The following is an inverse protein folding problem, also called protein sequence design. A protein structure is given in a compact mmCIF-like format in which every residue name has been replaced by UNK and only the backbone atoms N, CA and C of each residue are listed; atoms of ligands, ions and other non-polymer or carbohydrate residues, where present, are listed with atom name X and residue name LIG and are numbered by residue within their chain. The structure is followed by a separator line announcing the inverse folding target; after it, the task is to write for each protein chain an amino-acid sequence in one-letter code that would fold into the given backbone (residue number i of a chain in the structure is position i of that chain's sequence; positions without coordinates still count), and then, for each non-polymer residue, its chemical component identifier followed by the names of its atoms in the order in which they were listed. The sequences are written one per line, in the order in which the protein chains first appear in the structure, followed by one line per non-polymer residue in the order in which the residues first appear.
data_IF_823841920858
#
_entry.id   IF_823841920858
#
_cell.length_a   1.000
_cell.length_b   1.000
_cell.length_c   1.000
_cell.angle_alpha   90.00
_cell.angle_beta   90.00
_cell.angle_gamma   90.00
#
_symmetry.space_group_name_H-M   'P 1'
#
loop_
_entity.id
_entity.type
_entity.pdbx_description
1 polymer ?
#
# COMPACT_ATOMS: atom_id res chain seq x y z
N UNK A 1 -11.18 -31.82 7.07
CA UNK A 1 -10.05 -32.33 7.78
C UNK A 1 -8.82 -31.22 7.43
N UNK A 2 -8.38 -30.57 9.14
CA UNK A 2 -7.63 -29.44 8.82
C UNK A 2 -6.15 -29.45 8.29
N UNK A 3 -5.82 -28.37 7.90
CA UNK A 3 -4.00 -28.66 7.01
C UNK A 3 -3.74 -27.14 6.84
N UNK A 4 -3.33 -26.64 8.65
CA UNK A 4 -2.78 -25.44 8.78
C UNK A 4 -0.81 -25.87 8.31
N UNK A 5 -0.93 -25.51 7.28
CA UNK A 5 0.63 -25.52 6.59
C UNK A 5 1.71 -24.75 6.76
N UNK A 6 1.96 -24.24 8.04
CA UNK A 6 3.01 -23.64 8.91
C UNK A 6 4.41 -24.09 7.77
N UNK A 7 5.31 -23.09 7.55
CA UNK A 7 6.94 -23.18 7.22
C UNK A 7 7.91 -23.94 8.31
N UNK A 8 7.25 -25.27 9.20
CA UNK A 8 8.57 -26.04 9.46
C UNK A 8 9.52 -26.25 8.24
N UNK A 9 10.78 -25.80 8.46
CA UNK A 9 11.51 -26.27 7.63
C UNK A 9 11.91 -27.91 8.54
N UNK A 10 11.85 -28.85 7.47
CA UNK A 10 12.61 -29.75 7.60
C UNK A 10 14.03 -30.03 7.69
N UNK A 11 14.39 -29.68 8.59
CA UNK A 11 15.48 -29.61 8.50
C UNK A 11 16.79 -28.56 9.42
N UNK A 12 16.10 -27.39 9.48
CA UNK A 12 16.98 -26.97 10.79
C UNK A 12 15.99 -25.78 11.83
N UNK A 13 16.46 -26.14 13.00
CA UNK A 13 15.29 -25.23 14.34
C UNK A 13 15.25 -23.98 13.82
N UNK A 14 14.33 -23.63 14.28
CA UNK A 14 13.71 -22.15 13.55
C UNK A 14 15.33 -21.44 14.17
N UNK A 15 15.49 -20.31 12.71
CA UNK A 15 16.30 -19.11 12.83
C UNK A 15 15.56 -18.55 11.83
N UNK A 16 15.42 -17.05 12.23
CA UNK A 16 14.94 -15.75 11.34
C UNK A 16 15.85 -15.55 10.13
N UNK A 17 14.85 -15.38 8.94
CA UNK A 17 14.97 -15.07 7.60
C UNK A 17 16.18 -13.51 8.27
N UNK A 18 17.39 -13.64 7.62
CA UNK A 18 17.82 -12.55 7.86
C UNK A 18 17.85 -11.28 7.01
N UNK A 19 18.45 -9.98 6.56
CA UNK A 19 18.21 -9.36 5.79
C UNK A 19 18.12 -9.52 4.11
N UNK A 20 19.34 -10.26 4.21
CA UNK A 20 19.54 -10.83 2.82
C UNK A 20 18.45 -11.98 2.35
N UNK A 21 18.03 -12.75 3.28
CA UNK A 21 16.54 -13.87 3.16
C UNK A 21 15.51 -12.48 2.91
N UNK A 22 15.01 -11.60 4.06
CA UNK A 22 13.82 -10.94 3.54
C UNK A 22 14.17 -10.51 2.17
N UNK A 23 15.50 -9.67 2.27
CA UNK A 23 15.50 -8.76 0.47
C UNK A 23 15.22 -9.60 -0.34
N UNK A 24 16.05 -10.74 0.02
CA UNK A 24 15.70 -11.85 -1.52
C UNK A 24 14.84 -12.52 -1.59
N UNK A 25 13.59 -12.15 -0.93
CA UNK A 25 12.21 -12.51 -0.63
C UNK A 25 11.10 -11.53 -0.79
N UNK A 26 11.83 -10.09 -1.50
CA UNK A 26 10.82 -8.78 -1.76
C UNK A 26 10.23 -7.99 -0.84
N UNK A 27 10.75 -8.31 0.80
CA UNK A 27 10.41 -7.37 1.96
C UNK A 27 11.31 -6.38 2.34
N UNK A 28 10.40 -5.38 2.44
CA UNK A 28 10.57 -3.86 2.73
C UNK A 28 11.59 -3.98 4.23
N UNK A 29 12.98 -3.23 4.79
CA UNK A 29 13.60 -3.45 5.66
C UNK A 29 13.43 -2.41 6.48
N UNK A 30 12.78 -2.09 7.93
CA UNK A 30 13.20 -0.93 8.72
C UNK A 30 14.37 -1.38 9.19
N UNK A 31 15.51 -0.46 9.26
CA UNK A 31 16.60 -0.44 9.97
C UNK A 31 16.25 0.91 10.93
N UNK A 32 16.49 0.57 12.44
CA UNK A 32 16.34 1.84 13.41
C UNK A 32 17.95 1.78 13.47
N UNK A 33 18.51 2.74 13.17
CA UNK A 33 19.73 2.72 12.99
C UNK A 33 20.27 3.74 14.44
N UNK A 34 19.36 4.76 15.42
CA UNK A 34 19.75 5.73 15.95
C UNK A 34 18.47 5.93 16.74
N UNK A 35 18.65 5.95 17.90
CA UNK A 35 17.54 6.43 18.89
C UNK A 35 16.81 5.40 19.00
N UNK A 36 14.94 6.11 19.08
CA UNK A 36 13.72 5.41 18.72
C UNK A 36 12.88 5.55 17.99
N UNK A 37 12.11 4.54 17.72
CA UNK A 37 11.07 4.46 16.42
C UNK A 37 10.00 3.84 16.84
N UNK A 38 9.10 4.60 16.53
CA UNK A 38 7.84 4.38 16.94
C UNK A 38 7.03 3.37 15.40
N UNK A 39 6.76 2.42 15.38
CA UNK A 39 5.93 1.78 14.09
C UNK A 39 4.52 1.58 14.44
N UNK A 40 3.27 1.86 13.42
CA UNK A 40 1.91 1.50 13.91
C UNK A 40 1.31 0.81 12.54
N UNK A 41 0.76 -0.07 12.42
CA UNK A 41 0.26 -0.79 11.53
C UNK A 41 -0.84 -1.77 11.83
N UNK A 42 -1.96 -1.22 10.99
CA UNK A 42 -3.74 -1.70 11.32
C UNK A 42 -3.88 -1.25 12.30
N UNK A 43 -3.43 -0.40 13.29
CA UNK A 43 -3.41 0.36 14.48
C UNK A 43 -3.22 -0.18 16.05
N UNK A 44 -2.20 -1.07 15.50
CA UNK A 44 -1.30 -1.13 16.76
C UNK A 44 -0.14 -0.25 16.70
N UNK A 45 0.50 -0.26 18.08
CA UNK A 45 2.01 0.40 17.68
C UNK A 45 3.10 -0.45 18.71
N UNK A 46 4.09 -0.59 17.72
CA UNK A 46 5.41 -1.01 18.49
C UNK A 46 6.28 0.31 18.89
N UNK A 47 6.96 0.61 19.64
CA UNK A 47 8.28 1.20 19.77
C UNK A 47 9.63 0.35 19.96
N UNK A 48 10.24 0.61 18.57
CA UNK A 48 11.79 -0.09 18.35
C UNK A 48 13.02 1.19 18.90
N UNK A 49 13.71 0.28 19.18
CA UNK A 49 14.92 1.06 20.08
C UNK A 49 16.17 0.37 19.40
N UNK A 50 17.14 1.20 18.89
CA UNK A 50 18.37 1.01 18.25
C UNK A 50 19.51 0.43 19.13
N UNK A 51 20.37 -0.60 18.31
CA UNK A 51 20.14 -0.94 16.71
C UNK A 51 18.76 -2.08 16.99
N UNK A 52 17.86 -2.45 16.06
CA UNK A 52 16.86 -3.25 15.96
C UNK A 52 16.72 -2.96 14.16
N UNK A 53 16.77 -3.97 13.69
CA UNK A 53 15.95 -4.07 12.47
C UNK A 53 14.93 -5.20 12.08
N UNK A 54 14.21 -5.34 11.38
CA UNK A 54 13.04 -5.99 11.09
C UNK A 54 12.18 -5.64 9.57
N UNK A 55 11.62 -7.05 9.50
CA UNK A 55 10.65 -6.79 7.95
C UNK A 55 9.51 -5.60 8.39
N UNK A 56 8.72 -4.88 7.36
CA UNK A 56 7.88 -4.25 7.70
C UNK A 56 7.08 -4.36 6.30
N UNK A 57 5.95 -4.24 6.06
CA UNK A 57 4.62 -4.09 5.21
C UNK A 57 3.94 -2.96 4.36
N UNK A 58 3.16 -2.69 3.28
CA UNK A 58 2.84 -1.83 3.30
C UNK A 58 1.40 -1.77 3.82
N UNK A 59 1.27 -0.37 4.29
CA UNK A 59 0.32 0.21 5.35
C UNK A 59 0.88 0.70 7.27
N UNK A 60 2.68 0.83 7.07
CA UNK A 60 2.96 0.67 8.16
C UNK A 60 3.05 2.30 8.24
N UNK A 61 2.89 2.88 9.27
CA UNK A 61 3.11 4.50 9.47
C UNK A 61 4.55 4.28 10.74
N UNK A 62 5.87 5.18 10.15
CA UNK A 62 7.24 4.64 10.85
C UNK A 62 7.51 6.50 11.19
N UNK A 63 7.61 6.56 12.82
CA UNK A 63 7.85 7.91 13.11
C UNK A 63 9.47 7.48 13.71
N UNK A 64 10.45 8.26 13.35
CA UNK A 64 11.52 8.75 14.41
C UNK A 64 11.02 9.89 15.05
N UNK A 65 11.58 9.88 16.42
CA UNK A 65 11.43 10.44 17.70
C UNK A 65 12.94 11.16 17.38
N UNK A 66 12.96 12.20 18.16
CA UNK A 66 13.69 13.45 18.21
C UNK A 66 15.26 12.23 18.47
N UNK A 67 16.24 13.15 17.88
CA UNK A 67 17.46 12.28 18.25
C UNK A 67 17.72 10.71 17.31
N UNK A 68 16.36 10.60 16.67
CA UNK A 68 16.48 9.21 16.22
C UNK A 68 16.72 9.39 14.95
N UNK A 69 17.19 7.84 14.09
CA UNK A 69 17.06 7.89 12.93
C UNK A 69 16.93 6.82 12.29
N UNK A 70 16.08 6.39 10.93
CA UNK A 70 15.84 4.93 10.74
C UNK A 70 16.00 5.13 9.20
N UNK A 71 15.88 3.73 8.34
CA UNK A 71 16.34 3.60 7.04
C UNK A 71 15.35 2.23 6.64
N UNK A 72 14.32 2.86 5.45
CA UNK A 72 13.66 1.65 4.63
C UNK A 72 14.11 1.14 3.75
N UNK A 73 14.81 -0.32 3.41
CA UNK A 73 15.62 -0.86 2.70
C UNK A 73 14.83 -1.25 1.82
N UNK A 74 14.77 -1.23 0.08
CA UNK A 74 13.93 -1.62 -0.45
C UNK A 74 14.60 -2.92 -1.52
N UNK A 75 14.06 -3.78 -1.47
CA UNK A 75 14.20 -5.06 -2.69
C UNK A 75 15.04 -4.52 -3.92
N UNK A 76 14.16 -3.82 -4.29
CA UNK A 76 15.06 -3.02 -5.40
C UNK A 76 15.78 -1.48 -5.86
N UNK A 77 16.70 -1.94 -4.70
CA UNK A 77 17.75 -1.20 -4.43
C UNK A 77 17.45 0.10 -3.92
N UNK A 78 16.75 0.82 -3.59
CA UNK A 78 16.41 2.16 -3.46
C UNK A 78 16.37 1.95 -1.88
N UNK A 79 16.46 3.13 -1.24
CA UNK A 79 16.78 3.47 -0.12
C UNK A 79 16.11 4.85 0.33
N UNK A 80 15.13 5.02 1.46
CA UNK A 80 14.70 5.91 2.30
C UNK A 80 15.11 5.88 3.24
N UNK A 81 15.77 7.26 3.95
CA UNK A 81 16.76 7.79 5.50
C UNK A 81 15.87 8.79 5.90
N UNK A 82 15.07 8.26 6.85
CA UNK A 82 14.22 9.42 8.08
C UNK A 82 15.52 9.89 8.81
N UNK A 83 15.16 11.45 9.01
CA UNK A 83 15.61 12.19 9.80
C UNK A 83 14.87 12.18 11.04
N UNK A 84 15.66 12.60 12.25
CA UNK A 84 14.78 12.92 13.19
C UNK A 84 13.45 13.86 13.64
N UNK A 85 12.73 13.37 14.21
CA UNK A 85 10.61 13.73 14.05
C UNK A 85 9.86 13.70 12.44
N UNK A 86 10.21 12.89 11.82
CA UNK A 86 9.96 12.16 10.40
C UNK A 86 8.90 11.10 10.70
N UNK A 87 7.76 11.60 9.89
CA UNK A 87 6.69 10.40 10.10
C UNK A 87 6.47 10.01 9.10
N UNK A 88 6.76 8.61 7.89
CA UNK A 88 6.65 8.29 7.09
C UNK A 88 5.68 7.27 6.70
N UNK A 89 4.71 6.94 5.60
CA UNK A 89 3.95 5.74 5.86
C UNK A 89 4.15 5.26 4.53
N UNK A 90 4.80 3.35 4.45
CA UNK A 90 4.54 2.68 3.28
C UNK A 90 3.77 2.74 2.63
N UNK A 91 2.80 3.45 1.04
CA UNK A 91 1.35 3.08 0.96
C UNK A 91 1.37 1.91 0.39
N UNK A 92 2.31 1.97 -0.39
CA UNK A 92 2.20 0.85 -1.53
C UNK A 92 4.03 0.15 -1.73
N UNK A 93 4.20 -0.64 -1.82
CA UNK A 93 5.42 -1.63 -2.39
C UNK A 93 4.96 -2.81 -2.94
N UNK A 94 5.25 -2.96 -4.47
CA UNK A 94 5.21 -3.87 -4.85
C UNK A 94 6.95 -5.01 -5.53
N UNK A 95 6.87 -5.74 -5.62
CA UNK A 95 7.99 -6.11 -6.58
C UNK A 95 7.35 -7.09 -7.42
N UNK A 96 6.94 -7.33 -8.76
CA UNK A 96 6.53 -8.22 -9.75
C UNK A 96 7.50 -8.23 -10.66
N UNK A 97 7.75 -9.56 -11.60
CA UNK A 97 8.45 -9.67 -12.45
C UNK A 97 8.92 -8.66 -13.38
N UNK A 98 7.78 -7.79 -13.74
CA UNK A 98 8.57 -6.72 -14.65
C UNK A 98 8.27 -5.53 -14.23
N UNK A 99 7.67 -4.73 -12.84
CA UNK A 99 7.36 -3.43 -12.05
C UNK A 99 7.63 -3.40 -10.62
N UNK A 100 8.49 -2.44 -10.41
CA UNK A 100 8.60 -2.62 -8.67
C UNK A 100 8.25 -0.67 -8.44
N UNK A 101 7.50 -0.65 -7.59
CA UNK A 101 6.76 0.25 -7.34
C UNK A 101 6.85 0.58 -5.43
N UNK A 102 7.08 1.79 -5.55
CA UNK A 102 7.37 2.32 -3.90
C UNK A 102 6.70 3.26 -4.05
N UNK A 103 5.89 3.30 -3.13
CA UNK A 103 4.39 4.85 -2.61
C UNK A 103 4.78 5.14 -0.89
N UNK A 104 5.07 6.57 -1.16
CA UNK A 104 5.63 6.95 0.55
C UNK A 104 5.07 8.06 0.74
N UNK A 105 4.29 8.27 1.95
CA UNK A 105 3.82 9.66 2.39
C UNK A 105 4.73 9.95 3.63
N UNK A 106 5.37 11.15 3.19
CA UNK A 106 5.70 11.91 4.44
C UNK A 106 5.04 12.95 4.68
N UNK A 107 4.36 12.48 6.23
CA UNK A 107 3.25 13.34 6.93
C UNK A 107 4.03 14.64 7.95
N UNK A 108 5.29 14.44 8.24
CA UNK A 108 6.43 15.28 8.34
C UNK A 108 7.70 14.94 8.64
N UNK A 109 8.39 15.96 8.84
CA UNK A 109 9.96 15.98 9.06
C UNK A 109 10.75 15.78 7.86
N UNK A 110 11.76 15.16 7.44
CA UNK A 110 12.71 15.18 6.83
C UNK A 110 13.35 13.88 5.71
N UNK A 111 13.26 13.39 4.79
CA UNK A 111 13.43 12.16 3.86
C UNK A 111 14.54 12.44 2.99
N UNK A 112 15.57 11.61 2.99
CA UNK A 112 16.02 11.62 2.13
C UNK A 112 16.28 10.19 1.82
N UNK A 113 15.92 10.10 0.40
CA UNK A 113 15.93 9.27 -0.73
C UNK A 113 16.84 9.25 -2.09
N UNK A 114 17.37 7.96 -1.93
CA UNK A 114 18.46 7.09 -3.15
C UNK A 114 17.67 6.25 -3.95
N UNK A 115 17.27 6.58 -5.14
CA UNK A 115 16.09 5.55 -5.96
C UNK A 115 17.10 4.88 -7.35
N UNK A 116 17.13 3.72 -6.88
CA UNK A 116 18.02 2.81 -7.65
C UNK A 116 16.93 2.57 -9.45
N UNK A 117 18.04 2.67 -10.66
CA UNK A 117 17.64 2.37 -11.49
C UNK A 117 18.03 0.93 -12.29
N UNK A 118 16.97 0.25 -12.04
CA UNK A 118 17.20 -1.41 -12.80
C UNK A 118 16.88 -1.69 -14.71
N UNK A 119 17.90 -2.10 -14.90
CA UNK A 119 17.89 -2.38 -16.64
C UNK A 119 16.85 -3.36 -17.34
N UNK A 120 16.13 -3.94 -16.20
CA UNK A 120 15.46 -5.47 -16.93
C UNK A 120 14.08 -5.15 -15.89
N UNK A 121 13.62 -3.86 -15.40
CA UNK A 121 12.58 -3.80 -14.59
C UNK A 121 12.20 -2.29 -14.96
N UNK A 122 10.96 -1.89 -14.78
CA UNK A 122 10.12 -0.56 -14.73
C UNK A 122 10.38 -0.32 -13.15
N UNK A 123 10.52 1.15 -13.27
CA UNK A 123 11.05 1.55 -11.36
C UNK A 123 9.97 2.76 -11.07
N UNK A 124 9.05 2.38 -10.42
CA UNK A 124 7.83 3.46 -10.23
C UNK A 124 8.50 3.77 -8.34
N UNK A 125 8.92 4.82 -8.07
CA UNK A 125 9.12 5.38 -6.67
C UNK A 125 8.25 7.26 -6.77
N UNK A 126 7.29 6.99 -5.73
CA UNK A 126 6.51 8.13 -5.33
C UNK A 126 6.69 8.55 -4.48
N UNK A 127 6.95 9.70 -3.64
CA UNK A 127 7.12 10.16 -2.45
C UNK A 127 5.90 11.79 -2.22
N UNK A 128 4.75 10.95 -1.81
CA UNK A 128 3.90 12.48 -1.77
C UNK A 128 3.55 12.53 -0.27
N UNK A 129 3.54 14.02 0.01
CA UNK A 129 3.02 15.43 1.27
C UNK A 129 1.68 15.70 0.93
N UNK A 130 1.27 16.17 2.14
CA UNK A 130 -0.11 16.96 1.82
C UNK A 130 -0.06 17.52 0.59
N UNK A 131 0.78 18.19 0.11
CA UNK A 131 0.73 19.54 -0.66
C UNK A 131 1.57 19.05 -2.26
N UNK A 132 2.31 18.13 -2.09
CA UNK A 132 3.16 17.93 -3.46
C UNK A 132 3.02 16.42 -3.40
N UNK A 133 3.16 15.84 -4.85
CA UNK A 133 4.01 14.41 -5.19
C UNK A 133 5.16 14.77 -6.04
N UNK A 134 5.98 13.88 -6.20
CA UNK A 134 7.14 14.00 -6.71
C UNK A 134 7.46 12.18 -7.26
N UNK A 135 7.50 11.89 -8.50
CA UNK A 135 7.73 11.00 -9.40
C UNK A 135 8.98 11.21 -9.72
N UNK A 136 9.88 9.76 -9.39
CA UNK A 136 11.48 10.01 -9.37
C UNK A 136 11.57 8.56 -9.72
N UNK A 137 13.05 8.80 -11.20
CA UNK A 137 13.46 7.46 -11.63
C UNK A 137 15.19 7.62 -11.32
N UNK A 138 15.72 7.15 -10.90
CA UNK A 138 17.12 7.08 -10.80
C UNK A 138 17.82 8.15 -10.18
N UNK A 139 17.23 8.45 -9.14
CA UNK A 139 18.16 10.16 -8.27
C UNK A 139 17.81 9.58 -6.89
N UNK A 140 18.86 10.71 -5.92
CA UNK A 140 19.26 10.83 -5.21
C UNK A 140 18.63 12.43 -4.58
N UNK A 141 17.48 12.24 -3.66
CA UNK A 141 16.91 13.83 -3.53
C UNK A 141 16.47 13.78 -1.69
N UNK A 142 16.16 15.25 -1.58
CA UNK A 142 15.94 14.91 -0.40
C UNK A 142 14.52 16.01 -0.09
N UNK A 143 13.77 15.33 0.80
CA UNK A 143 12.56 16.18 0.29
C UNK A 143 11.94 16.22 1.91
N UNK A 144 11.16 17.46 2.51
CA UNK A 144 11.26 18.00 3.76
C UNK A 144 9.46 18.39 3.82
N UNK A 145 8.90 17.95 4.29
CA UNK A 145 7.45 18.30 4.92
C UNK A 145 7.38 18.88 6.36
N UNK A 146 7.11 20.31 6.69
CA UNK A 146 7.18 20.93 7.97
C UNK A 146 6.47 22.23 7.35
N UNK A 147 5.41 22.28 8.86
CA UNK A 147 4.18 23.27 8.61
C UNK A 147 3.59 23.50 7.36
N UNK A 148 3.20 23.01 6.86
CA UNK A 148 2.53 22.99 5.48
C UNK A 148 3.46 23.30 4.21
N UNK A 149 4.33 23.16 4.31
CA UNK A 149 5.30 23.45 3.64
C UNK A 149 6.28 22.36 3.07
N UNK A 150 6.29 22.00 1.79
CA UNK A 150 7.41 21.26 1.08
C UNK A 150 8.24 21.79 0.45
N UNK A 151 9.49 21.27 0.55
CA UNK A 151 10.84 21.73 -0.17
C UNK A 151 11.50 20.55 -0.28
N UNK A 152 11.44 20.69 -1.61
CA UNK A 152 12.13 18.95 -2.95
C UNK A 152 13.36 19.50 -2.83
N UNK A 153 14.99 19.03 -2.99
CA UNK A 153 15.99 19.57 -3.23
C UNK A 153 16.83 18.08 -4.55
N UNK A 154 17.12 18.56 -5.35
CA UNK A 154 17.40 17.34 -5.98
C UNK A 154 18.86 17.52 -6.25
N UNK A 155 19.97 15.89 -6.27
CA UNK A 155 21.23 16.16 -5.89
C UNK A 155 21.81 15.10 -6.84
N UNK A 156 20.78 14.44 -7.81
CA UNK A 156 21.79 13.51 -8.55
C UNK A 156 20.30 13.82 -10.22
N UNK A 157 20.61 13.59 -11.41
CA UNK A 157 19.49 13.12 -12.38
C UNK A 157 18.18 14.44 -12.21
N UNK A 158 17.03 14.43 -11.92
CA UNK A 158 16.20 14.90 -12.09
C UNK A 158 15.21 13.99 -11.52
N UNK A 159 14.11 15.07 -10.87
CA UNK A 159 12.46 14.73 -10.38
C UNK A 159 11.57 15.54 -10.89
N UNK A 160 10.56 15.14 -11.39
CA UNK A 160 8.96 15.68 -11.75
C UNK A 160 7.96 15.64 -10.82
N UNK A 161 7.50 16.76 -9.99
CA UNK A 161 7.12 16.97 -9.08
C UNK A 161 5.94 17.93 -9.39
N UNK A 162 4.91 17.85 -8.75
CA UNK A 162 3.59 17.98 -8.91
C UNK A 162 2.84 19.10 -7.27
N UNK A 163 2.52 20.19 -7.75
CA UNK A 163 1.87 20.80 -6.42
C UNK A 163 0.17 20.32 -6.15
N UNK A 164 -0.42 19.39 -5.40
CA UNK A 164 -1.45 19.23 -5.15
C UNK A 164 -2.36 20.01 -3.97
N UNK A 165 -4.07 19.86 -4.84
CA UNK A 165 -4.46 19.99 -3.19
C UNK A 165 -4.95 19.58 -2.20
N UNK A 166 -4.25 19.89 -0.92
CA UNK A 166 -4.36 18.97 0.39
C UNK A 166 -5.29 18.18 0.21
N UNK A 167 -7.17 18.54 0.44
CA UNK A 167 -8.04 18.29 0.49
C UNK A 167 -8.51 17.21 -1.08
N UNK A 168 -8.91 17.42 -1.83
CA UNK A 168 -9.15 16.86 -3.14
C UNK A 168 -8.04 16.25 -3.97
N UNK A 169 -6.67 16.42 -3.87
CA UNK A 169 -5.40 15.98 -4.45
C UNK A 169 -5.26 15.94 -5.85
N UNK A 170 -5.75 17.00 -6.17
CA UNK A 170 -6.11 17.82 -7.58
C UNK A 170 -4.88 18.29 -8.06
N UNK A 171 -4.20 17.97 -8.86
CA UNK A 171 -2.75 19.19 -9.44
C UNK A 171 -3.52 20.45 -9.50
N UNK A 172 -2.47 21.84 -8.76
CA UNK A 172 -2.87 22.80 -9.04
C UNK A 172 -2.02 23.45 -10.44
N UNK A 173 -3.02 24.21 -10.79
CA UNK A 173 -1.88 25.09 -11.88
C UNK A 173 -1.07 25.64 -12.22
N UNK A 174 -0.02 25.70 -12.66
CA UNK A 174 1.06 26.10 -13.08
C UNK A 174 1.63 25.20 -11.39
N UNK A 175 1.55 24.15 -10.63
CA UNK A 175 1.90 23.39 -10.31
C UNK A 175 2.86 22.34 -10.36
N UNK A 176 3.22 22.41 -11.69
CA UNK A 176 3.98 21.48 -12.45
C UNK A 176 5.80 21.72 -12.64
N UNK A 177 6.49 20.54 -12.12
CA UNK A 177 7.67 21.35 -12.47
C UNK A 177 8.98 20.03 -12.64
N UNK A 178 9.99 20.35 -13.58
CA UNK A 178 11.41 18.72 -13.49
C UNK A 178 12.10 19.59 -12.93
N UNK A 179 12.51 19.49 -11.74
CA UNK A 179 13.50 20.00 -10.91
C UNK A 179 15.00 19.14 -10.85
N UNK A 180 15.92 19.52 -11.82
CA UNK A 180 17.04 19.04 -12.16
C UNK A 180 17.86 18.89 -11.03
N UNK A 181 19.18 18.44 -11.02
CA UNK A 181 20.46 18.23 -10.15
C UNK A 181 21.04 19.76 -9.88
N UNK A 182 21.06 19.51 -8.67
CA UNK A 182 21.63 21.16 -8.06
C UNK A 182 20.60 22.18 -7.97
N UNK A 183 19.60 21.96 -7.80
CA UNK A 183 17.74 22.88 -7.97
C UNK A 183 17.41 21.95 -7.02
N UNK A 184 16.59 23.51 -6.62
CA UNK A 184 15.09 22.70 -5.43
C UNK A 184 13.80 23.49 -5.62
N UNK A 185 12.71 23.23 -5.47
CA UNK A 185 11.68 23.87 -5.46
C UNK A 185 11.03 23.58 -3.91
N UNK A 186 9.84 25.20 -3.76
CA UNK A 186 9.49 24.69 -2.40
C UNK A 186 7.98 25.36 -2.89
N UNK A 187 6.93 24.36 -2.15
CA UNK A 187 5.34 24.82 -2.12
C UNK A 187 5.24 25.35 -0.87
N UNK A 188 4.29 25.97 -0.52
CA UNK A 188 3.48 26.47 0.45
C UNK A 188 1.84 26.19 0.39
N UNK A 189 1.60 25.54 1.29
CA UNK A 189 -0.12 25.33 1.53
C UNK A 189 -0.70 26.82 1.19
N UNK A 190 -0.37 27.73 1.89
CA UNK A 190 -0.96 29.04 2.40
C UNK A 190 -0.73 29.68 0.99
N UNK A 191 0.21 29.64 0.00
CA UNK A 191 0.92 30.50 -1.50
C UNK A 191 0.91 29.29 -1.93
N UNK A 192 -0.40 28.76 -2.52
CA UNK A 192 -0.44 27.42 -3.56
C UNK A 192 0.07 28.08 -4.96
N UNK A 193 0.89 27.67 -5.59
CA UNK A 193 0.91 27.66 -7.41
C UNK A 193 -0.09 28.14 -7.95
N UNK A 194 0.16 29.06 -9.03
CA UNK A 194 -1.34 29.09 -9.96
C UNK A 194 -0.59 29.44 -11.27
N UNK A 195 -1.33 29.97 -12.46
CA UNK A 195 -1.19 29.95 -13.73
C UNK A 195 0.07 31.06 -14.04
N UNK A 196 -0.52 32.04 -12.94
CA UNK A 196 0.06 33.40 -12.84
C UNK A 196 1.52 33.26 -12.13
N UNK A 197 1.76 32.25 -11.14
CA UNK A 197 2.98 32.52 -10.27
C UNK A 197 2.68 30.89 -9.73
N UNK A 198 3.40 30.45 -11.28
CA UNK A 198 4.18 28.89 -10.86
C UNK A 198 5.24 28.78 -10.00
N UNK A 199 5.56 27.74 -9.84
CA UNK A 199 6.52 26.64 -9.24
C UNK A 199 7.62 27.58 -9.62
N UNK A 200 8.60 28.08 -8.54
CA UNK A 200 10.12 28.63 -8.72
C UNK A 200 10.93 27.46 -7.90
N UNK A 201 11.83 27.23 -9.73
CA UNK A 201 13.36 26.46 -9.07
C UNK A 201 14.22 27.13 -8.54
N UNK A 202 14.77 27.20 -7.57
CA UNK A 202 15.93 27.56 -6.92
C UNK A 202 16.92 26.88 -7.10
N UNK A 203 18.61 27.52 -7.59
CA UNK A 203 19.71 26.45 -7.11
C UNK A 203 19.92 26.43 -5.60
N UNK A 204 20.21 25.08 -5.30
CA UNK A 204 20.74 24.50 -3.96
C UNK A 204 21.86 25.43 -3.95
N UNK A 205 22.38 26.41 -2.48
CA UNK A 205 23.51 26.90 -1.96
C UNK A 205 24.54 25.99 -1.40
N UNK A 206 25.54 26.86 -1.74
CA UNK A 206 26.77 25.70 -0.77
C UNK A 206 26.11 25.23 0.56
N UNK A 207 25.26 26.34 1.59
CA UNK A 207 24.93 26.32 2.59
C UNK A 207 23.90 25.31 3.05
N UNK A 208 23.26 24.91 2.15
CA UNK A 208 22.07 23.67 1.77
C UNK A 208 22.62 22.48 2.06
N UNK A 209 23.83 22.17 1.07
CA UNK A 209 24.97 21.82 0.78
C UNK A 209 25.82 21.05 2.27
N UNK A 210 25.99 22.24 2.98
CA UNK A 210 26.73 22.09 4.21
C UNK A 210 26.37 21.27 5.24
N UNK A 211 25.13 21.45 5.31
CA UNK A 211 24.28 20.53 6.64
C UNK A 211 24.78 19.59 6.96
N UNK A 212 24.79 18.87 8.38
CA UNK A 212 25.21 17.70 8.46
C UNK A 212 24.43 16.96 7.87
N UNK A 213 23.37 16.87 8.00
CA UNK A 213 22.59 15.43 7.16
C UNK A 213 22.64 15.18 5.82
N UNK A 214 22.61 16.22 4.96
CA UNK A 214 23.30 16.27 3.82
C UNK A 214 24.85 15.77 3.52
N UNK A 215 25.84 15.95 4.46
CA UNK A 215 27.33 15.68 4.62
C UNK A 215 27.12 13.83 4.70
N UNK A 216 26.71 13.46 5.97
CA UNK A 216 26.42 12.31 6.30
C UNK A 216 25.81 11.80 5.16
N UNK A 217 24.67 11.79 4.50
CA UNK A 217 23.87 10.90 3.49
C UNK A 217 24.49 10.74 2.24
N UNK A 218 25.15 11.70 1.88
CA UNK A 218 26.07 11.87 0.87
C UNK A 218 27.33 10.97 0.60
N UNK A 219 27.76 10.99 1.74
CA UNK A 219 28.94 10.13 2.38
C UNK A 219 28.86 8.33 2.21
N UNK A 220 27.32 8.36 3.14
CA UNK A 220 26.83 6.85 3.14
C UNK A 220 26.56 6.34 1.56
N UNK A 221 25.74 7.70 0.84
CA UNK A 221 25.71 7.06 -1.08
C UNK A 221 26.87 6.44 -1.44
N UNK A 222 27.91 7.17 -1.30
CA UNK A 222 29.25 7.13 -2.08
C UNK A 222 29.71 5.57 -1.93
N UNK A 223 29.73 4.98 -1.06
CA UNK A 223 29.83 3.87 -0.50
C UNK A 223 28.87 2.43 -1.26
N UNK A 224 27.63 2.52 -1.26
CA UNK A 224 27.08 2.47 -2.08
C UNK A 224 26.89 2.39 -3.53
N UNK A 225 27.12 3.84 -3.87
CA UNK A 225 27.78 3.94 -5.25
C UNK A 225 28.83 3.11 -6.41
N UNK A 226 29.77 3.30 -5.21
CA UNK A 226 30.81 2.35 -5.20
C UNK A 226 30.65 0.65 -5.55
N UNK A 227 29.76 0.28 -4.56
CA UNK A 227 29.48 -1.19 -4.93
C UNK A 227 28.38 -1.52 -6.07
N UNK A 228 27.50 -0.45 -6.38
CA UNK A 228 26.44 -0.71 -8.12
C UNK A 228 27.90 -0.80 -9.07
N UNK A 229 28.77 0.53 -8.99
CA UNK A 229 29.16 0.58 -9.98
C UNK A 229 30.29 -0.79 -10.07
N UNK A 230 30.81 -1.46 -9.03
CA UNK A 230 31.53 -2.74 -9.80
C UNK A 230 30.16 -3.83 -10.11
N UNK A 231 29.15 -4.16 -9.54
CA UNK A 231 28.25 -4.57 -9.68
C UNK A 231 27.59 -4.48 -10.78
N UNK A 232 27.90 -3.19 -11.57
CA UNK A 232 27.10 -2.64 -13.68
C UNK A 232 28.32 -2.95 -13.91
N UNK A 233 29.36 -3.06 -13.62
CA UNK A 233 30.32 -3.22 -14.57
C UNK A 233 31.07 -1.76 -15.54
N UNK A 234 30.26 -0.92 -14.06
CA UNK A 234 30.61 0.66 -14.89
C UNK A 234 29.63 1.88 -15.34
N UNK A 235 28.12 0.94 -15.84
CA UNK A 235 27.14 1.77 -16.13
C UNK A 235 26.04 2.21 -15.50
N UNK A 236 26.20 2.05 -13.91
CA UNK A 236 25.31 2.24 -12.60
C UNK A 236 24.04 1.80 -12.89
N UNK A 237 23.33 0.88 -14.31
CA UNK A 237 22.27 0.56 -14.35
C UNK A 237 22.82 -0.80 -13.54
N UNK A 238 21.88 -2.08 -12.73
CA UNK A 238 22.31 -2.70 -12.77
C UNK A 238 21.50 -3.87 -12.67
N UNK A 239 21.54 -5.46 -12.76
CA UNK A 239 20.34 -6.12 -13.22
C UNK A 239 19.83 -6.94 -11.80
N UNK A 240 18.84 -6.99 -11.45
CA UNK A 240 18.35 -7.34 -10.24
C UNK A 240 19.28 -8.11 -9.29
N UNK A 241 19.29 -9.22 -10.20
CA UNK A 241 20.09 -10.77 -9.59
C UNK A 241 21.06 -9.99 -8.86
N UNK A 242 22.31 -9.47 -9.67
CA UNK A 242 23.47 -8.53 -9.00
C UNK A 242 23.33 -7.52 -7.83
N UNK A 243 22.06 -7.02 -8.11
CA UNK A 243 21.95 -5.77 -6.56
C UNK A 243 21.29 -6.69 -5.78
N UNK A 244 20.58 -7.37 -5.59
CA UNK A 244 20.33 -8.86 -4.39
C UNK A 244 21.78 -9.02 -4.13
N UNK A 245 22.60 -9.80 -4.89
CA UNK A 245 23.77 -10.72 -4.32
C UNK A 245 25.09 -9.61 -3.56
N UNK A 246 25.25 -7.80 -4.66
CA UNK A 246 26.63 -7.59 -4.53
C UNK A 246 25.94 -6.25 -3.79
N UNK A 247 25.14 -5.60 -3.74
CA UNK A 247 24.78 -4.32 -3.76
C UNK A 247 23.82 -4.02 -2.12
N UNK A 248 22.94 -4.79 -2.23
CA UNK A 248 21.71 -4.85 -1.08
C UNK A 248 22.58 -4.97 0.32
N UNK A 249 23.49 -5.82 0.23
CA UNK A 249 24.08 -6.37 1.44
C UNK A 249 25.18 -5.15 2.25
N UNK A 250 25.50 -4.17 1.32
CA UNK A 250 26.05 -3.38 1.85
C UNK A 250 25.27 -1.18 1.99
N UNK A 251 24.22 -1.77 2.08
CA UNK A 251 23.64 -0.53 1.56
C UNK A 251 22.69 -0.59 3.29
N UNK A 252 22.50 -1.82 3.79
CA UNK A 252 22.16 -2.33 4.91
C UNK A 252 23.33 -2.13 6.12
N UNK A 253 22.92 -0.96 7.19
CA UNK A 253 23.66 -0.81 8.24
C UNK A 253 23.72 -1.88 9.24
N UNK A 254 23.19 -2.39 9.56
CA UNK A 254 22.83 -3.55 10.50
C UNK A 254 22.84 -4.64 10.61
N UNK A 255 23.20 -5.58 11.22
CA UNK A 255 24.17 -6.70 10.93
C UNK A 255 22.69 -8.03 11.44
N UNK A 256 22.79 -9.23 11.31
CA UNK A 256 21.72 -10.52 10.54
C UNK A 256 21.31 -10.34 12.24
N UNK A 257 22.45 -10.30 13.61
CA UNK A 257 22.16 -10.34 14.79
C UNK A 257 21.00 -9.28 15.29
N UNK A 258 20.87 -8.24 14.55
CA UNK A 258 20.12 -6.66 15.35
C UNK A 258 18.77 -6.92 14.52
N UNK A 259 18.22 -8.32 13.77
CA UNK A 259 16.93 -8.26 13.45
C UNK A 259 16.14 -8.92 15.05
N UNK A 260 15.05 -8.43 14.74
CA UNK A 260 14.08 -8.51 15.57
C UNK A 260 13.54 -10.01 15.51
N UNK A 261 13.40 -10.62 16.58
CA UNK A 261 12.64 -12.40 16.56
C UNK A 261 11.34 -12.11 16.40
N UNK A 262 10.56 -10.94 16.88
CA UNK A 262 9.17 -10.75 16.42
C UNK A 262 8.77 -9.83 16.00
N UNK A 263 8.72 -9.66 14.63
CA UNK A 263 8.43 -8.57 13.99
C UNK A 263 6.81 -8.20 14.46
N UNK A 264 5.98 -6.60 14.24
CA UNK A 264 4.48 -6.63 14.22
C UNK A 264 3.94 -7.14 13.79
N UNK A 265 4.07 -7.84 12.45
CA UNK A 265 2.73 -8.59 11.36
C UNK A 265 2.68 -10.00 12.20
N UNK A 266 3.93 -10.37 12.51
CA UNK A 266 3.98 -12.01 13.19
C UNK A 266 2.63 -11.74 14.00
N UNK A 267 2.82 -11.16 14.83
CA UNK A 267 1.40 -10.76 16.35
C UNK A 267 0.03 -11.10 15.12
N UNK A 268 0.29 -10.30 14.69
CA UNK A 268 -1.13 -10.21 13.84
C UNK A 268 -1.79 -11.40 12.96
N UNK A 269 -0.80 -11.88 12.49
CA UNK A 269 -1.00 -13.23 11.14
C UNK A 269 -2.02 -14.21 12.50
N UNK A 270 -1.31 -14.31 14.12
CA UNK A 270 -1.30 -15.19 15.36
C UNK A 270 -3.04 -14.20 15.83
N UNK A 271 -3.12 -13.08 15.72
CA UNK A 271 -4.03 -12.38 16.09
C UNK A 271 -5.73 -12.53 15.44
N UNK A 272 -5.24 -12.73 13.69
CA UNK A 272 -6.39 -12.77 12.94
C UNK A 272 -6.53 -14.11 13.41
N UNK A 273 -5.50 -15.63 13.31
CA UNK A 273 -5.68 -16.69 13.33
C UNK A 273 -6.97 -17.35 14.66
N UNK A 274 -6.27 -16.49 15.62
CA UNK A 274 -6.84 -16.60 17.07
C UNK A 274 -8.58 -16.31 16.81
N UNK A 275 -8.72 -15.08 16.27
CA UNK A 275 -9.74 -14.59 15.89
C UNK A 275 -11.20 -15.44 15.00
N UNK A 276 -10.36 -15.86 13.97
CA UNK A 276 -10.85 -16.94 12.99
C UNK A 276 -11.26 -18.25 13.15
N UNK A 277 -10.66 -18.88 14.50
CA UNK A 277 -11.00 -19.97 14.98
C UNK A 277 -11.97 -19.65 15.93
N UNK A 278 -12.01 -18.80 17.01
CA UNK A 278 -13.57 -18.36 17.75
C UNK A 278 -14.40 -17.69 17.01
N UNK A 279 -14.22 -17.61 16.14
CA UNK A 279 -15.92 -17.27 14.87
C UNK A 279 -15.91 -18.80 14.48
N UNK A 280 -15.29 -19.61 14.02
CA UNK A 280 -15.22 -20.75 13.30
C UNK A 280 -16.17 -21.84 15.09
N UNK A 281 -15.94 -21.69 15.90
CA UNK A 281 -15.99 -22.39 17.21
C UNK A 281 -17.42 -22.05 17.54
N UNK A 282 -17.46 -21.14 17.21
CA UNK A 282 -19.05 -19.88 17.54
C UNK A 282 -20.36 -20.53 16.56
N UNK A 283 -19.75 -20.38 15.36
CA UNK A 283 -20.81 -21.04 14.70
C UNK A 283 -20.64 -22.63 14.82
N UNK A 284 -19.71 -23.57 15.14
CA UNK A 284 -20.19 -24.51 15.37
C UNK A 284 -20.99 -24.99 16.35
N UNK A 285 -20.95 -24.43 17.64
CA UNK A 285 -21.67 -23.92 18.69
C UNK A 285 -23.31 -23.68 18.11
N UNK A 286 -23.28 -22.68 17.42
CA UNK A 286 -24.80 -22.16 17.07
C UNK A 286 -25.41 -23.42 16.20
N UNK A 287 -25.18 -24.09 15.30
CA UNK A 287 -25.07 -25.21 14.28
C UNK A 287 -25.68 -26.29 15.20
N UNK A 288 -25.01 -26.60 15.93
CA UNK A 288 -25.22 -27.92 17.03
C UNK A 288 -26.27 -27.47 17.79
N UNK A 289 -26.26 -26.39 18.07
CA UNK A 289 -28.03 -25.76 18.76
C UNK A 289 -29.13 -25.63 18.56
N UNK A 290 -29.16 -25.20 16.73
CA UNK A 290 -29.95 -25.71 16.32
C UNK A 290 -30.33 -27.20 15.92
N UNK A 291 -29.30 -27.79 15.65
CA UNK A 291 -30.31 -29.18 15.20
C UNK A 291 -30.88 -30.00 16.49
N UNK A 292 -31.01 -29.32 17.65
CA UNK A 292 -31.79 -29.30 18.58
C UNK A 292 -32.78 -28.70 19.01
N UNK A 293 -33.15 -28.08 18.18
CA UNK A 293 -34.94 -27.89 18.05
C UNK A 293 -35.10 -27.41 16.97
N UNK A 294 -36.15 -28.60 16.29
CA UNK A 294 -36.75 -28.68 15.07
C UNK A 294 -37.71 -30.11 15.44
N UNK A 295 -39.11 -29.67 16.29
CA UNK A 295 -40.19 -30.76 15.96
C UNK A 295 -41.12 -30.50 14.68
N UNK A 296 -41.42 -31.46 14.15
CA UNK A 296 -41.68 -31.72 12.53
C UNK A 296 -42.96 -31.48 13.02
N UNK A 297 -44.30 -30.86 11.89
CA UNK A 297 -45.55 -31.02 11.60
C UNK A 297 -46.00 -30.57 9.75
N UNK A 298 -46.28 -32.04 8.99
CA UNK A 298 -46.98 -31.91 7.84
C UNK A 298 -47.90 -30.85 7.34
N UNK A 299 -47.66 -30.37 6.07
CA UNK A 299 -48.44 -29.95 4.61
C UNK A 299 -49.75 -30.65 4.91
N UNK A 300 -51.16 -29.86 4.93
CA UNK A 300 -52.48 -30.22 4.13
C UNK A 300 -52.88 -29.16 3.58
N UNK A 301 -53.19 -28.98 2.31
CA UNK A 301 -54.57 -28.51 1.07
C UNK A 301 -54.93 -27.22 1.61
N UNK A 302 -55.53 -26.20 0.60
CA UNK A 302 -56.46 -25.46 0.25
C UNK A 302 -57.02 -24.24 1.57
N UNK A 303 -57.26 -23.36 0.31
CA UNK A 303 -57.88 -22.15 0.90
C UNK A 303 -58.48 -21.49 -0.52
N UNK A 304 -60.03 -21.56 -0.16
CA UNK A 304 -61.34 -21.49 -1.10
C UNK A 304 -61.69 -20.22 0.04
N UNK A 305 -62.08 -18.84 -0.58
CA UNK A 305 -62.83 -17.80 -0.61
C UNK A 305 -62.90 -17.48 0.81
N UNK A 306 -63.02 -16.45 1.15
CA UNK A 306 -64.10 -15.43 1.60
C UNK A 306 -64.03 -14.18 0.58
N UNK A 307 -64.90 -12.96 0.31
CA UNK A 307 -65.48 -11.89 0.43
C UNK A 307 -66.02 -11.48 1.36
N UNK A 308 -65.72 -10.30 1.78
CA UNK A 308 -66.62 -8.85 2.03
C UNK A 308 -66.10 -7.53 2.64
N UNK A 309 -66.62 -6.56 1.56
CA UNK A 309 -66.80 -5.46 1.90
C UNK A 309 -66.29 -4.20 2.67
N UNK A 310 -65.96 -3.28 2.55
CA UNK A 310 -66.50 -2.00 2.45
C UNK A 310 -65.59 -0.61 1.94
N UNK A 311 -66.82 0.49 1.43
CA UNK A 311 -65.54 1.59 0.52
C UNK A 311 -65.69 2.77 1.15
N UNK A 312 -65.60 3.79 0.84
CA UNK A 312 -64.87 4.88 1.18
C UNK A 312 -64.68 6.19 1.64
N UNK A 313 -63.71 6.98 1.96
CA UNK A 313 -62.95 8.23 2.13
C UNK A 313 -61.92 8.79 2.03
N UNK A 314 -61.88 10.13 1.22
CA UNK A 314 -60.64 10.49 0.39
C UNK A 314 -59.19 10.90 0.84
N UNK A 315 -58.22 10.67 -0.31
CA UNK A 315 -56.80 10.71 0.45
C UNK A 315 -56.46 11.72 -0.66
N UNK A 316 -55.92 13.15 0.28
CA UNK A 316 -55.48 14.58 -0.34
C UNK A 316 -54.55 13.54 -1.26
N UNK A 317 -54.40 14.13 -2.57
CA UNK A 317 -53.44 13.76 -3.66
C UNK A 317 -52.09 15.19 -3.44
N UNK A 318 -50.63 13.87 -2.91
CA UNK A 318 -49.99 15.10 -2.85
C UNK A 318 -49.29 14.67 -4.15
N UNK A 319 -49.06 15.28 -4.88
CA UNK A 319 -48.01 15.38 -5.94
C UNK A 319 -47.02 14.18 -5.70
N UNK A 320 -47.01 12.98 -6.95
CA UNK A 320 -45.16 12.15 -7.19
C UNK A 320 -44.17 13.03 -7.06
N UNK A 321 -43.92 13.23 -6.37
CA UNK A 321 -42.11 13.37 -7.15
C UNK A 321 -41.34 12.26 -7.04
N UNK A 322 -41.66 12.49 -9.07
CA UNK A 322 -40.80 11.66 -9.89
C UNK A 322 -39.69 11.11 -9.12
N UNK A 323 -39.53 9.78 -8.35
CA UNK A 323 -38.22 9.35 -8.09
C UNK A 323 -37.14 9.12 -9.06
N UNK A 324 -36.23 9.54 -8.44
CA UNK A 324 -35.21 9.61 -9.29
C UNK A 324 -34.93 7.57 -9.54
N UNK A 325 -34.48 7.66 -11.10
CA UNK A 325 -34.19 5.86 -11.62
C UNK A 325 -33.76 5.19 -10.96
N UNK A 326 -33.91 4.34 -10.51
CA UNK A 326 -33.32 3.90 -9.43
C UNK A 326 -32.14 2.53 -9.95
N UNK A 327 -30.59 3.31 -9.86
CA UNK A 327 -29.83 3.04 -10.88
C UNK A 327 -29.45 1.80 -10.10
N UNK A 328 -29.47 0.32 -11.01
CA UNK A 328 -29.34 -0.86 -10.75
C UNK A 328 -28.04 -1.32 -10.67
N UNK A 329 -27.24 -1.66 -9.98
CA UNK A 329 -26.13 -2.05 -9.61
C UNK A 329 -25.75 -3.52 -10.61
N UNK A 330 -24.34 -3.41 -11.14
CA UNK A 330 -24.11 -4.55 -12.16
C UNK A 330 -22.66 -3.89 -12.72
N UNK A 331 -21.95 -5.50 -12.77
CA UNK A 331 -20.88 -6.18 -12.94
C UNK A 331 -20.86 -6.38 -14.11
N UNK A 332 -19.76 -5.56 -15.00
CA UNK A 332 -19.40 -6.18 -16.21
C UNK A 332 -18.19 -6.80 -16.62
N UNK A 333 -17.33 -6.05 -16.59
CA UNK A 333 -16.48 -7.14 -16.60
C UNK A 333 -15.26 -6.26 -15.03
N UNK A 334 -13.65 -7.15 -14.96
CA UNK A 334 -12.63 -6.83 -13.72
C UNK A 334 -11.41 -7.33 -15.09
N UNK A 335 -10.71 -6.39 -14.83
CA UNK A 335 -9.50 -6.50 -15.69
C UNK A 335 -7.94 -5.86 -14.91
N UNK A 336 -7.11 -6.62 -14.61
CA UNK A 336 -6.80 -8.45 -15.04
C UNK A 336 -7.79 -9.06 -14.48
N UNK A 337 -8.61 -9.83 -15.24
CA UNK A 337 -8.86 -10.98 -14.72
C UNK A 337 -8.67 -11.97 -14.19
N UNK A 338 -7.43 -11.87 -14.59
CA UNK A 338 -6.40 -13.61 -14.39
C UNK A 338 -5.49 -12.72 -13.56
N UNK A 339 -4.75 -13.35 -12.61
CA UNK A 339 -3.08 -13.49 -11.67
C UNK A 339 -2.69 -14.26 -11.34
N UNK A 340 -1.29 -14.38 -10.74
CA UNK A 340 -1.00 -15.90 -10.62
C UNK A 340 -0.36 -15.97 -9.10
N UNK A 341 -0.38 -17.26 -8.83
CA UNK A 341 0.39 -18.22 -7.71
C UNK A 341 -0.19 -18.05 -6.29
N UNK A 342 0.16 -18.84 -5.72
CA UNK A 342 -0.43 -18.80 -4.20
C UNK A 342 1.02 -18.23 -3.10
N UNK A 343 0.71 -16.84 -3.41
CA UNK A 343 1.17 -15.92 -2.54
C UNK A 343 1.68 -14.30 -2.94
N UNK A 344 1.45 -13.47 -2.09
CA UNK A 344 1.65 -11.91 -2.69
C UNK A 344 0.78 -11.32 -4.25
N UNK A 345 -0.70 -11.59 -3.57
CA UNK A 345 -1.41 -10.92 -5.18
C UNK A 345 -1.60 -9.28 -4.15
N UNK A 346 -0.96 -8.54 -4.66
CA UNK A 346 -1.46 -6.99 -4.58
C UNK A 346 -1.84 -6.95 -6.12
N UNK A 347 -3.06 -7.83 -6.67
CA UNK A 347 -3.18 -7.55 -8.19
C UNK A 347 -4.08 -6.51 -8.09
N UNK A 348 -3.37 -4.82 -8.53
CA UNK A 348 -4.75 -3.76 -9.22
C UNK A 348 -5.78 -4.29 -9.85
N UNK A 349 -6.82 -3.95 -9.90
CA UNK A 349 -8.24 -4.17 -10.41
C UNK A 349 -8.95 -3.31 -10.98
N UNK A 350 -9.33 -2.94 -11.96
CA UNK A 350 -10.18 -2.30 -12.19
C UNK A 350 -11.92 -2.94 -12.64
N UNK A 351 -12.92 -2.74 -12.06
CA UNK A 351 -13.83 -3.15 -11.90
C UNK A 351 -15.16 -2.25 -12.97
N UNK A 352 -15.56 -2.99 -13.80
CA UNK A 352 -16.64 -1.73 -14.56
C UNK A 352 -17.99 -2.21 -14.89
N UNK A 353 -19.12 -1.79 -14.65
CA UNK A 353 -20.18 -1.92 -14.12
C UNK A 353 -21.36 -0.74 -14.10
N UNK A 354 -22.25 -0.69 -13.80
CA UNK A 354 -22.90 0.54 -13.10
C UNK A 354 -24.24 0.47 -11.81
N UNK A 355 -23.97 1.56 -11.65
CA UNK A 355 -25.01 1.63 -10.13
C UNK A 355 -23.48 1.98 -9.05
N UNK A 356 -22.17 2.07 -9.02
CA UNK A 356 -21.01 2.10 -8.14
C UNK A 356 -21.54 3.07 -7.40
N UNK A 357 -21.82 3.32 -6.14
CA UNK A 357 -22.04 4.10 -4.97
C UNK A 357 -20.89 4.75 -4.47
N UNK A 358 -19.92 5.75 -3.23
CA UNK A 358 -19.54 6.46 -3.48
C UNK A 358 -18.93 5.39 -2.00
N UNK A 359 -19.97 4.41 -1.53
CA UNK A 359 -19.30 3.66 -0.62
C UNK A 359 -19.04 2.02 -1.19
N UNK A 360 -19.20 1.68 -2.62
CA UNK A 360 -18.87 0.71 -2.81
C UNK A 360 -18.21 -0.74 -2.45
N UNK A 361 -18.44 -1.88 -2.15
CA UNK A 361 -17.34 -2.67 -1.73
C UNK A 361 -17.36 -4.07 -2.31
N UNK A 362 -16.13 -4.60 -2.68
CA UNK A 362 -16.20 -5.95 -3.55
C UNK A 362 -15.53 -6.66 -2.95
N UNK A 363 -15.86 -8.32 -3.12
CA UNK A 363 -15.03 -9.28 -3.07
C UNK A 363 -14.32 -10.35 -3.64
N UNK A 364 -13.26 -11.12 -3.81
CA UNK A 364 -12.89 -12.32 -4.83
C UNK A 364 -12.79 -13.41 -3.82
N UNK A 365 -13.88 -14.54 -4.10
CA UNK A 365 -13.21 -15.72 -3.17
C UNK A 365 -13.82 -15.60 -1.96
N UNK A 366 -14.18 -14.54 -1.68
CA UNK A 366 -14.63 -14.49 0.02
C UNK A 366 -13.80 -13.23 0.63
N UNK A 367 -12.88 -12.99 0.15
CA UNK A 367 -12.00 -11.96 0.91
C UNK A 367 -12.50 -10.68 0.20
N UNK A 368 -12.42 -9.25 1.12
CA UNK A 368 -12.71 -8.34 0.65
C UNK A 368 -11.89 -7.98 -0.07
N UNK A 369 -11.86 -7.09 -1.35
CA UNK A 369 -11.17 -6.02 -2.23
C UNK A 369 -10.48 -4.74 -0.94
N UNK A 370 -8.90 -4.67 -1.27
CA UNK A 370 -8.93 -3.61 -0.15
C UNK A 370 -8.33 -2.01 -1.44
N UNK A 371 -7.79 -1.05 -0.58
CA UNK A 371 -8.01 -0.13 -1.34
C UNK A 371 -8.80 0.64 -2.25
N UNK A 372 -10.49 0.25 -2.13
CA UNK A 372 -11.01 0.08 -3.20
C UNK A 372 -11.36 1.85 -3.52
N UNK A 373 -11.17 2.40 -4.54
CA UNK A 373 -11.26 4.01 -4.87
C UNK A 373 -12.64 3.69 -6.30
N UNK A 374 -14.00 4.12 -6.16
CA UNK A 374 -14.98 4.75 -6.95
C UNK A 374 -14.34 5.98 -7.68
N UNK A 375 -14.63 5.98 -9.35
CA UNK A 375 -13.65 6.71 -9.71
C UNK A 375 -15.22 7.59 -10.49
N UNK A 376 -16.24 6.82 -10.66
CA UNK A 376 -17.23 6.99 -11.20
C UNK A 376 -18.43 5.94 -11.08
N UNK A 377 -19.87 6.60 -11.33
CA UNK A 377 -20.65 5.32 -11.29
C UNK A 377 -20.58 3.92 -11.98
N UNK A 378 -19.63 3.99 -13.20
CA UNK A 378 -19.40 2.72 -14.06
C UNK A 378 -17.81 2.13 -13.49
N UNK A 379 -16.91 2.68 -13.07
CA UNK A 379 -15.78 2.31 -12.67
C UNK A 379 -15.29 2.24 -11.46
N UNK A 380 -14.88 1.54 -10.95
CA UNK A 380 -13.87 1.27 -9.94
C UNK A 380 -12.85 0.95 -9.66
N UNK A 381 -11.31 0.99 -8.49
CA UNK A 381 -10.47 0.50 -8.64
C UNK A 381 -10.56 0.08 -7.20
N UNK A 382 -9.72 -1.44 -7.43
CA UNK A 382 -9.31 -1.95 -5.82
C UNK A 382 -7.78 -2.74 -6.09
N UNK A 383 -7.69 -3.10 -4.86
CA UNK A 383 -6.84 -4.28 -5.01
C UNK A 383 -7.17 -5.62 -4.17
N UNK A 384 -6.95 -6.78 -5.37
CA UNK A 384 -6.99 -8.15 -4.95
C UNK A 384 -6.73 -8.18 -3.63
N UNK A 385 -6.96 -9.12 -2.35
CA UNK A 385 -6.85 -9.32 -1.19
C UNK A 385 -5.89 -10.37 -1.52
N UNK A 386 -4.69 -10.20 -0.72
CA UNK A 386 -3.51 -11.53 -0.81
C UNK A 386 -4.09 -13.04 -0.49
N UNK A 387 -3.36 -13.82 -0.46
CA UNK A 387 -3.94 -15.26 -0.67
C UNK A 387 -4.98 -16.02 -0.61
N UNK A 388 -5.25 -15.46 -1.92
CA UNK A 388 -6.63 -16.52 -3.16
C UNK A 388 -5.55 -17.85 -3.45
N UNK A 389 -6.22 -18.65 -3.53
CA UNK A 389 -5.53 -19.71 -4.33
C UNK A 389 -5.71 -20.32 -5.57
N UNK A 390 -4.96 -20.95 -6.56
CA UNK A 390 -5.00 -21.54 -7.83
C UNK A 390 -6.41 -21.21 -7.76
N UNK A 391 -7.12 -21.19 -8.49
CA UNK A 391 -9.13 -21.24 -9.23
C UNK A 391 -9.60 -19.97 -9.71
N UNK A 392 -10.39 -20.98 -9.80
CA UNK A 392 -11.68 -19.75 -10.69
C UNK A 392 -12.94 -18.98 -9.51
N UNK A 393 -12.72 -17.69 -8.91
CA UNK A 393 -13.49 -17.52 -8.03
C UNK A 393 -14.61 -16.13 -8.60
N UNK A 394 -15.87 -15.98 -8.18
CA UNK A 394 -16.85 -15.05 -8.28
C UNK A 394 -16.48 -13.75 -7.87
N UNK A 395 -16.82 -12.87 -8.35
CA UNK A 395 -16.39 -11.42 -7.88
C UNK A 395 -17.93 -10.81 -7.57
N UNK A 396 -18.10 -10.19 -6.67
CA UNK A 396 -19.25 -9.78 -5.36
C UNK A 396 -19.02 -8.50 -5.66
N UNK A 397 -19.93 -7.97 -5.62
CA UNK A 397 -19.74 -6.09 -5.33
C UNK A 397 -21.00 -5.52 -4.84
N UNK A 398 -21.14 -4.30 -3.62
CA UNK A 398 -22.24 -3.92 -2.94
C UNK A 398 -22.28 -2.45 -3.03
N UNK A 399 -23.14 -1.90 -3.14
CA UNK A 399 -23.03 -0.65 -3.48
C UNK A 399 -24.70 -0.63 -2.64
N UNK A 400 -24.69 0.07 -1.53
CA UNK A 400 -26.00 0.40 -0.44
C UNK A 400 -26.69 -1.09 -0.22
N UNK A 401 -27.62 -1.03 -0.12
CA UNK A 401 -28.56 -2.29 -0.03
C UNK A 401 -28.54 -3.54 -1.29
N UNK A 402 -27.55 -3.33 -2.10
CA UNK A 402 -27.96 -3.71 -3.60
C UNK A 402 -26.63 -4.86 -3.64
N UNK A 403 -26.70 -6.13 -3.93
CA UNK A 403 -25.30 -6.99 -4.20
C UNK A 403 -25.79 -7.65 -5.63
N UNK A 404 -24.40 -7.73 -6.37
CA UNK A 404 -24.65 -8.26 -7.68
C UNK A 404 -23.11 -9.27 -7.70
N UNK A 405 -23.32 -10.21 -8.00
CA UNK A 405 -22.29 -11.59 -8.24
C UNK A 405 -22.17 -11.63 -10.00
N UNK A 406 -20.80 -11.47 -9.91
CA UNK A 406 -20.23 -11.89 -11.84
C UNK A 406 -19.47 -12.90 -11.42
N UNK A 407 -19.87 -14.22 -11.85
CA UNK A 407 -19.65 -15.44 -11.52
C UNK A 407 -18.55 -15.64 -12.36
N UNK A 408 -17.61 -16.37 -12.13
CA UNK A 408 -15.84 -17.33 -11.97
C UNK A 408 -15.75 -15.69 -13.11
N UNK A 409 -15.71 -14.36 -12.31
CA UNK A 409 -15.05 -13.59 -12.88
C UNK A 409 -14.05 -13.34 -12.48
N UNK A 410 -12.88 -13.90 -11.94
CA UNK A 410 -11.79 -13.73 -11.94
C UNK A 410 -11.36 -15.40 -11.51
N UNK A 411 -9.87 -15.35 -11.90
CA UNK A 411 -9.15 -16.32 -11.69
C UNK A 411 -7.41 -16.06 -11.54
N UNK A 412 -6.72 -17.41 -10.56
CA UNK A 412 -5.93 -17.74 -10.03
C UNK A 412 -5.52 -18.57 -10.85
N UNK A 413 -4.24 -18.59 -11.43
CA UNK A 413 -3.22 -19.54 -12.03
C UNK A 413 -2.60 -19.95 -11.16
N UNK A 414 -1.92 -21.15 -11.61
CA UNK A 414 -0.70 -21.90 -10.59
C UNK A 414 1.27 -20.97 -11.29
N UNK A 415 1.72 -20.99 -10.58
CA UNK A 415 3.22 -20.68 -11.27
C UNK A 415 4.29 -21.50 -11.15
N UNK A 416 4.13 -22.33 -12.26
CA UNK A 416 4.94 -22.94 -12.62
C UNK A 416 6.41 -23.35 -12.37
#
# INVERSE_FOLDING_TARGET
AAGGWWFKNKGQKGGLLGAAEALAQDGVILEVVKGQVKISFEGEEKTLTSPVAQEVEPGVIVITLAGSQANLVFPNGSLARLDEETSVNLTEFFSEAQSSGVKLELNSGNLWSRVQRLLDKETNYEVQTANAVAVVKGTIFNMVYKEGKTKLEVLSNKVAIKAIDPQTKQTLAGGEAEVETGNSVEMDTKEPPTAQKPLVIKILSAADLDRPWFKDNLAKDKQVEEKIRQASGGSGEVRQQDLREKVLPAMMTLEKKDFSDKPIFEKFIELKEIRQEKIENRIKALEQAQDKQSPSVSSETNLSSIVTTASPKPLIKTPLVSQPPEVKLSVASIDPDVTYGPGYQYTKVTINGSGFGPLAKGSIGGLALTSVKVLNANTLEAMVSPNLQPGVYDVILTSGLQRVVLSKGFEVLEVE
#
